data_IF_711668885521
#
_entry.id   IF_711668885521
#
_cell.length_a   1.000
_cell.length_b   1.000
_cell.length_c   1.000
_cell.angle_alpha   90.00
_cell.angle_beta   90.00
_cell.angle_gamma   90.00
#
_symmetry.space_group_name_H-M   'P 1'
#
loop_
_entity.id
_entity.type
_entity.pdbx_description
1 polymer ?
#
# COMPACT_ATOMS: atom_id res chain seq x y z
N UNK A 1 -1.92 5.07 10.45
CA UNK A 1 -3.71 4.77 11.04
C UNK A 1 -4.26 3.63 11.12
N UNK A 2 -4.68 3.38 11.96
CA UNK A 2 -5.21 2.26 12.81
C UNK A 2 -6.47 1.46 13.37
N UNK A 3 -7.02 0.67 12.74
CA UNK A 3 -8.63 0.27 12.85
C UNK A 3 -8.85 -0.25 14.76
N UNK A 4 -7.79 -0.68 14.67
CA UNK A 4 -7.74 -1.79 16.36
C UNK A 4 -6.85 -1.24 16.98
N UNK A 5 -6.51 -1.64 18.08
CA UNK A 5 -5.65 -1.86 19.24
C UNK A 5 -3.98 -2.95 18.77
N UNK A 6 -4.78 -4.52 17.84
CA UNK A 6 -4.15 -4.91 17.02
C UNK A 6 -3.61 -4.60 16.17
N UNK A 7 -3.89 -4.17 15.56
CA UNK A 7 -3.38 -2.98 14.25
C UNK A 7 -2.82 -2.29 14.74
N UNK A 8 -2.54 -1.27 15.72
CA UNK A 8 -1.64 -0.40 16.34
C UNK A 8 -0.24 -0.99 16.88
N UNK A 9 -0.71 -2.13 17.15
CA UNK A 9 0.89 -2.94 17.60
C UNK A 9 1.69 -3.27 16.61
N UNK A 10 1.08 -4.00 16.05
CA UNK A 10 1.35 -4.44 14.72
C UNK A 10 1.83 -3.55 14.00
N UNK A 11 1.64 -2.13 13.40
CA UNK A 11 2.26 -0.81 12.58
C UNK A 11 3.41 -0.53 13.30
N UNK A 12 3.13 -0.42 14.95
CA UNK A 12 4.67 0.20 15.51
C UNK A 12 5.55 -0.48 15.76
N UNK A 13 5.48 -1.75 15.88
CA UNK A 13 6.08 -2.91 16.12
C UNK A 13 6.99 -3.05 14.83
N UNK A 14 6.25 -3.00 13.76
CA UNK A 14 7.29 -3.08 12.24
C UNK A 14 7.75 -2.04 11.99
N UNK A 15 7.12 -0.66 11.74
CA UNK A 15 7.74 0.46 11.70
C UNK A 15 9.19 0.66 12.65
N UNK A 16 8.96 0.11 14.55
CA UNK A 16 10.37 0.58 14.65
C UNK A 16 11.31 -0.78 14.60
N UNK A 17 10.86 -2.06 14.51
CA UNK A 17 11.81 -3.19 13.83
C UNK A 17 12.96 -2.69 13.39
N UNK A 18 12.37 -1.97 11.75
CA UNK A 18 13.25 -1.35 10.70
C UNK A 18 13.73 -0.01 10.97
N UNK A 19 12.75 0.72 11.76
CA UNK A 19 13.55 1.86 12.03
C UNK A 19 13.25 2.18 13.12
N UNK A 20 13.87 2.09 13.91
CA UNK A 20 14.20 2.24 15.75
C UNK A 20 14.30 3.37 16.14
N UNK A 21 14.59 4.57 15.22
CA UNK A 21 15.08 5.92 15.47
C UNK A 21 13.79 6.90 14.74
N UNK A 22 12.69 5.83 14.41
CA UNK A 22 11.85 7.16 13.88
C UNK A 22 10.89 7.35 15.12
N UNK A 23 10.31 8.77 14.99
CA UNK A 23 9.26 9.08 15.91
C UNK A 23 8.04 8.58 15.89
N UNK A 24 7.66 7.87 15.96
CA UNK A 24 5.94 7.20 15.79
C UNK A 24 4.91 7.55 16.72
N UNK A 25 3.88 7.90 16.01
CA UNK A 25 3.00 8.50 16.33
C UNK A 25 1.52 7.50 16.12
N UNK A 26 1.14 6.96 16.73
CA UNK A 26 -0.54 6.33 16.55
C UNK A 26 -1.66 7.05 16.53
N UNK A 27 -2.54 7.66 15.36
CA UNK A 27 -3.34 8.21 15.29
C UNK A 27 -4.62 7.12 15.36
N UNK A 28 -5.67 7.41 16.06
CA UNK A 28 -6.88 7.01 16.39
C UNK A 28 -8.25 8.19 16.14
N UNK A 29 -8.91 7.39 15.59
CA UNK A 29 -10.38 8.41 14.99
C UNK A 29 -11.24 8.31 16.71
N UNK A 30 -11.52 9.74 17.50
CA UNK A 30 -12.32 9.86 18.67
C UNK A 30 -13.26 8.98 18.35
N UNK A 31 -14.36 8.36 17.45
CA UNK A 31 -15.68 8.04 17.31
C UNK A 31 -15.71 6.33 17.65
N UNK A 32 -15.97 5.96 18.84
CA UNK A 32 -16.26 4.72 19.07
C UNK A 32 -17.31 3.68 18.39
N UNK A 33 -17.20 3.70 16.95
CA UNK A 33 -18.19 3.15 15.87
C UNK A 33 -17.63 1.65 15.84
N UNK A 34 -18.76 0.91 15.88
CA UNK A 34 -18.18 -0.85 14.86
C UNK A 34 -18.01 -0.56 13.93
N UNK A 35 -17.70 0.34 13.04
CA UNK A 35 -17.71 1.14 11.71
C UNK A 35 -16.55 2.23 11.45
N UNK A 36 -15.43 1.96 11.28
CA UNK A 36 -14.82 3.41 10.77
C UNK A 36 -15.53 4.15 9.57
N UNK A 37 -15.58 5.60 9.89
CA UNK A 37 -16.31 6.36 9.04
C UNK A 37 -14.91 6.75 8.26
N UNK A 38 -15.21 6.95 6.92
CA UNK A 38 -13.78 7.69 5.82
C UNK A 38 -14.05 8.91 6.09
N UNK A 39 -14.94 9.38 6.51
CA UNK A 39 -14.86 11.13 7.06
C UNK A 39 -14.09 11.34 8.43
N UNK A 40 -14.36 10.72 9.02
CA UNK A 40 -13.47 10.70 10.40
C UNK A 40 -11.71 10.72 10.15
N UNK A 41 -11.24 9.25 8.91
CA UNK A 41 -10.33 8.84 8.69
C UNK A 41 -9.53 10.45 8.10
N UNK A 42 -10.50 10.97 7.29
CA UNK A 42 -10.12 12.08 6.17
C UNK A 42 -9.47 13.06 7.44
N UNK A 43 -9.97 12.98 8.47
CA UNK A 43 -10.37 14.44 9.32
C UNK A 43 -8.98 14.17 10.47
N UNK A 44 -8.79 12.95 10.92
CA UNK A 44 -7.72 12.50 11.53
C UNK A 44 -6.17 12.91 10.76
N UNK A 45 -6.58 11.95 9.61
CA UNK A 45 -5.30 12.95 8.49
C UNK A 45 -4.45 14.19 8.11
N UNK A 46 -5.91 14.87 8.00
CA UNK A 46 -6.26 16.34 7.82
C UNK A 46 -5.27 16.96 9.25
N UNK A 47 -5.80 16.57 10.29
CA UNK A 47 -4.95 16.77 11.45
C UNK A 47 -3.83 16.51 11.84
N UNK A 48 -3.19 15.42 11.56
CA UNK A 48 -1.65 15.46 11.41
C UNK A 48 -0.95 16.11 10.31
N UNK A 49 -1.51 16.36 9.29
CA UNK A 49 -0.80 17.36 8.28
C UNK A 49 -0.85 18.41 8.62
N UNK A 50 -1.90 19.37 8.93
CA UNK A 50 -1.78 20.28 9.43
C UNK A 50 -0.91 20.85 10.93
N UNK A 51 -1.04 20.15 11.76
CA UNK A 51 0.26 19.35 13.26
C UNK A 51 0.94 19.18 12.52
N UNK A 52 1.79 19.27 11.82
CA UNK A 52 3.11 18.70 10.89
C UNK A 52 3.30 17.49 12.24
N UNK A 53 2.26 16.64 12.33
CA UNK A 53 2.45 15.17 13.07
C UNK A 53 3.80 14.38 12.37
N UNK A 54 4.35 14.21 11.81
CA UNK A 54 4.99 13.35 10.29
C UNK A 54 4.99 14.00 9.42
N UNK A 55 6.02 13.11 8.53
CA UNK A 55 6.41 13.24 7.27
C UNK A 55 5.65 11.86 6.39
N UNK A 56 5.84 10.85 7.39
CA UNK A 56 5.48 9.77 6.54
C UNK A 56 4.06 9.14 7.17
N UNK A 57 2.68 9.24 6.30
CA UNK A 57 1.85 8.24 6.65
C UNK A 57 1.37 7.13 6.35
N UNK A 58 1.22 6.37 7.30
CA UNK A 58 1.53 4.49 6.96
C UNK A 58 -0.18 4.10 7.15
N UNK A 59 -1.47 3.43 6.26
CA UNK A 59 -2.76 3.34 6.75
C UNK A 59 -2.63 1.91 6.76
N UNK A 60 -2.98 1.45 7.90
CA UNK A 60 -3.58 -0.37 7.39
C UNK A 60 -5.47 0.35 7.66
N UNK A 61 -5.66 0.88 7.04
CA UNK A 61 -7.13 1.01 6.75
C UNK A 61 -7.58 1.35 5.45
N UNK A 62 -8.60 0.44 5.47
CA UNK A 62 -9.48 0.54 3.85
C UNK A 62 -10.93 0.38 3.56
N UNK A 63 -11.32 0.77 2.29
CA UNK A 63 -12.68 0.63 2.42
C UNK A 63 -13.15 0.32 0.71
N UNK A 64 -13.93 -0.21 0.73
CA UNK A 64 -14.33 -0.41 -0.82
C UNK A 64 -14.30 0.65 -1.90
N UNK A 65 -13.44 0.66 -2.55
CA UNK A 65 -13.67 2.17 -3.57
C UNK A 65 -15.07 1.92 -4.60
N UNK A 66 -16.06 1.16 -4.95
CA UNK A 66 -17.05 0.91 -5.38
C UNK A 66 -17.73 1.61 -4.60
N UNK A 67 -18.19 1.86 -2.88
CA UNK A 67 -18.89 2.33 -2.42
C UNK A 67 -18.37 4.09 -2.74
N UNK A 68 -17.62 4.44 -2.86
CA UNK A 68 -17.23 6.16 -3.30
C UNK A 68 -18.09 6.42 -5.16
N UNK A 69 -18.76 5.41 -5.88
CA UNK A 69 -18.71 5.46 -7.50
C UNK A 69 -19.86 5.98 -7.01
N UNK A 70 -21.05 6.17 -6.39
CA UNK A 70 -22.36 7.18 -6.09
C UNK A 70 -21.52 8.16 -5.21
N UNK A 71 -20.57 8.79 -4.89
CA UNK A 71 -20.09 9.41 -3.60
C UNK A 71 -18.61 10.27 -4.51
N UNK A 72 -18.74 10.09 -5.05
CA UNK A 72 -17.13 10.77 -6.01
C UNK A 72 -16.94 12.22 -5.30
N UNK A 73 -17.85 13.19 -4.90
CA UNK A 73 -17.37 14.15 -4.25
C UNK A 73 -16.65 14.11 -3.20
N UNK A 74 -17.24 12.62 -2.08
CA UNK A 74 -16.29 12.57 -1.06
C UNK A 74 -14.59 12.08 -1.61
N UNK A 75 -14.35 11.49 -2.40
CA UNK A 75 -13.75 10.14 -2.77
C UNK A 75 -12.44 11.91 -3.82
N UNK A 76 -12.91 12.58 -4.38
CA UNK A 76 -12.07 13.76 -4.27
C UNK A 76 -11.78 14.69 -3.50
N UNK A 77 -12.32 15.08 -2.16
CA UNK A 77 -11.88 15.85 -1.25
C UNK A 77 -10.86 14.84 -0.80
N UNK A 78 -10.61 13.69 -0.60
CA UNK A 78 -9.69 12.68 -0.24
C UNK A 78 -8.12 12.81 -0.94
N UNK A 79 -8.70 13.16 -2.22
CA UNK A 79 -7.76 13.34 -3.44
C UNK A 79 -6.83 14.62 -3.49
N UNK A 80 -8.17 15.32 -3.71
CA UNK A 80 -7.32 17.04 -3.62
C UNK A 80 -6.38 17.11 -2.33
N UNK A 81 -6.72 16.56 -0.85
CA UNK A 81 -6.38 16.95 0.31
C UNK A 81 -4.90 15.68 0.40
N UNK A 82 -4.73 14.71 -0.25
CA UNK A 82 -3.79 13.57 -0.96
C UNK A 82 -2.77 14.39 -1.40
N UNK A 83 -3.33 15.04 -2.47
CA UNK A 83 -2.25 16.10 -3.99
C UNK A 83 -1.79 17.05 -2.86
N UNK A 84 -2.10 17.80 -1.84
CA UNK A 84 -2.15 18.81 -0.82
C UNK A 84 -0.50 18.41 0.11
N UNK A 85 -0.90 17.29 0.69
CA UNK A 85 0.14 16.76 1.63
C UNK A 85 1.03 16.31 1.08
N UNK A 86 1.41 15.56 -0.33
CA UNK A 86 2.25 15.07 -0.69
C UNK A 86 3.40 16.04 -1.46
N UNK A 87 2.43 17.47 -2.00
CA UNK A 87 3.21 17.90 -3.24
C UNK A 87 3.18 19.44 -2.23
N UNK A 88 2.80 19.96 -1.53
CA UNK A 88 3.14 20.92 -0.49
C UNK A 88 3.72 20.81 0.65
N UNK A 89 2.79 19.83 1.07
CA UNK A 89 3.39 19.65 2.84
C UNK A 89 4.75 18.75 3.11
N UNK A 90 4.85 18.16 1.64
CA UNK A 90 6.31 16.94 1.89
C UNK A 90 5.65 15.60 2.24
N UNK A 91 4.78 15.58 2.59
CA UNK A 91 4.34 13.90 3.37
C UNK A 91 4.34 12.99 2.28
N UNK A 92 4.91 11.96 2.48
CA UNK A 92 4.56 10.69 1.74
C UNK A 92 3.58 9.73 2.12
N UNK A 93 2.52 8.79 1.37
CA UNK A 93 1.03 8.46 2.20
C UNK A 93 1.45 7.42 1.12
N UNK A 94 1.06 6.21 2.50
CA UNK A 94 1.32 4.88 2.37
C UNK A 94 -0.55 3.96 2.53
N UNK A 95 -1.23 3.23 1.74
CA UNK A 95 -2.28 2.22 1.89
C UNK A 95 -1.64 1.02 1.51
N UNK A 96 -1.89 0.17 2.53
CA UNK A 96 -2.74 -1.23 2.47
C UNK A 96 -3.49 -1.22 1.09
N UNK A 97 -3.32 -2.42 0.33
CA UNK A 97 -4.21 -2.51 -0.73
C UNK A 97 -5.31 -3.90 -0.68
N UNK A 98 -5.43 -4.35 1.06
CA UNK A 98 -6.43 -5.22 1.00
C UNK A 98 -5.97 -6.56 1.40
N UNK A 99 -6.69 -7.41 2.32
CA UNK A 99 -6.45 -8.46 2.35
C UNK A 99 -7.01 -9.56 1.62
N UNK A 100 -8.16 -9.27 0.90
CA UNK A 100 -9.64 -10.39 0.41
C UNK A 100 -8.82 -10.78 -0.88
N UNK A 101 -7.76 -10.46 -1.77
CA UNK A 101 -7.30 -10.89 -2.85
C UNK A 101 -7.88 -9.54 -3.99
N UNK A 102 -8.04 -10.06 -5.14
CA UNK A 102 -8.58 -9.31 -6.13
C UNK A 102 -10.06 -8.47 -6.00
N UNK A 103 -11.13 -8.72 -4.79
CA UNK A 103 -12.04 -8.17 -4.39
C UNK A 103 -12.24 -7.40 -3.26
N UNK A 104 -12.92 -6.59 -2.87
CA UNK A 104 -12.90 -5.89 -1.45
C UNK A 104 -14.63 -5.96 -1.01
N UNK A 105 -14.63 -6.48 -0.19
CA UNK A 105 -16.61 -6.78 0.77
C UNK A 105 -16.79 -5.88 1.28
N UNK A 106 -17.81 -5.31 1.24
CA UNK A 106 -18.66 -4.42 1.09
C UNK A 106 -19.71 -4.40 1.96
N UNK A 107 -20.23 -4.24 3.61
CA UNK A 107 -21.64 -4.26 3.83
C UNK A 107 -21.67 -6.19 4.39
N UNK A 108 -21.12 -7.03 4.33
CA UNK A 108 -21.01 -8.30 3.56
C UNK A 108 -21.12 -8.77 3.13
N UNK A 109 -21.32 -8.16 1.31
CA UNK A 109 -21.44 -8.91 0.37
C UNK A 109 -19.97 -8.74 -0.61
N UNK A 110 -20.38 -9.69 -1.26
CA UNK A 110 -18.67 -10.19 -1.84
C UNK A 110 -19.18 -9.99 -3.28
N UNK A 111 -18.23 -9.25 -4.23
CA UNK A 111 -18.10 -8.86 -4.97
C UNK A 111 -18.01 -9.85 -6.17
N UNK A 112 -18.75 -9.83 -6.89
CA UNK A 112 -19.03 -11.09 -8.16
C UNK A 112 -17.44 -10.42 -9.31
N UNK A 113 -17.24 -9.34 -9.28
CA UNK A 113 -16.04 -8.84 -10.37
C UNK A 113 -14.95 -7.98 -9.33
N UNK A 114 -13.69 -8.39 -9.91
CA UNK A 114 -13.15 -7.37 -8.90
C UNK A 114 -13.12 -5.84 -8.65
N UNK A 115 -12.52 -5.63 -7.81
CA UNK A 115 -12.75 -4.01 -6.48
C UNK A 115 -11.57 -4.12 -6.19
N UNK A 116 -11.14 -2.60 -5.87
CA UNK A 116 -10.07 -2.59 -5.44
C UNK A 116 -10.12 -1.51 -4.32
N UNK A 117 -9.61 -1.58 -3.24
CA UNK A 117 -9.67 -0.66 -1.46
C UNK A 117 -8.98 0.62 -1.98
N UNK A 118 -10.00 1.66 -1.41
CA UNK A 118 -9.63 3.21 -1.14
C UNK A 118 -8.98 3.15 0.30
N UNK A 119 -8.53 4.54 0.74
CA UNK A 119 -7.33 5.00 -0.36
C UNK A 119 -6.49 4.69 -1.11
N UNK A 120 -6.11 3.31 -1.29
CA UNK A 120 -5.10 2.94 -1.79
C UNK A 120 -5.16 3.03 -3.42
N UNK A 121 -6.76 2.95 -4.22
CA UNK A 121 -6.77 3.38 -5.07
C UNK A 121 -6.45 4.92 -5.84
N UNK A 122 -6.69 5.71 -4.92
CA UNK A 122 -5.91 7.39 -4.73
C UNK A 122 -4.35 7.53 -5.85
N UNK A 123 -4.12 8.06 -6.70
CA UNK A 123 -3.13 8.79 -7.28
C UNK A 123 -2.35 9.45 -6.79
N UNK A 124 -2.50 9.84 -5.57
CA UNK A 124 -1.38 10.36 -4.71
C UNK A 124 -1.08 9.85 -3.81
N UNK A 125 -1.80 8.45 -3.24
CA UNK A 125 -0.92 7.43 -2.32
C UNK A 125 -0.75 6.37 -2.61
N UNK A 126 0.90 6.12 -2.34
CA UNK A 126 1.39 4.63 -2.45
C UNK A 126 0.92 3.65 -2.15
N UNK A 127 0.11 2.83 -3.07
CA UNK A 127 -1.07 1.45 -2.59
C UNK A 127 0.55 0.70 -2.37
N UNK A 128 0.13 -0.40 -1.46
CA UNK A 128 1.43 -1.10 -0.82
C UNK A 128 0.37 -2.66 -0.65
N UNK A 129 0.75 -4.00 -1.68
CA UNK A 129 0.50 -5.11 -1.87
C UNK A 129 1.38 -6.05 -0.74
N UNK A 130 1.02 -7.24 -1.16
CA UNK A 130 1.36 -8.05 -0.47
C UNK A 130 1.98 -9.67 -1.36
N UNK A 131 3.18 -10.32 -0.49
CA UNK A 131 4.46 -11.27 -1.10
C UNK A 131 4.08 -12.54 0.11
N UNK A 132 4.38 -13.56 -0.56
CA UNK A 132 3.88 -14.56 0.67
C UNK A 132 6.10 -15.00 0.30
N UNK A 133 6.62 -14.55 0.93
CA UNK A 133 7.82 -15.06 1.20
C UNK A 133 8.38 -16.42 1.86
N UNK A 134 8.56 -17.21 1.60
CA UNK A 134 8.61 -18.44 2.04
C UNK A 134 10.58 -19.23 2.47
N UNK A 135 10.56 -19.48 3.05
CA UNK A 135 12.26 -20.28 3.27
C UNK A 135 12.25 -21.90 2.86
N UNK A 136 13.03 -21.55 1.92
CA UNK A 136 13.76 -22.78 0.85
C UNK A 136 14.42 -23.27 1.51
N UNK A 137 15.03 -23.96 2.24
CA UNK A 137 16.19 -24.12 2.64
C UNK A 137 16.97 -23.87 3.24
N UNK A 138 18.13 -22.87 2.36
CA UNK A 138 18.83 -22.11 2.88
C UNK A 138 18.72 -20.81 2.13
N UNK A 139 18.02 -20.31 1.36
CA UNK A 139 17.20 -19.36 0.46
C UNK A 139 15.78 -18.95 0.94
N UNK A 140 15.64 -18.03 0.14
CA UNK A 140 13.82 -17.51 0.28
C UNK A 140 13.25 -17.25 -1.23
N UNK A 141 12.26 -17.90 -1.10
CA UNK A 141 11.17 -17.32 -2.60
C UNK A 141 9.81 -16.73 -1.87
N UNK A 142 9.65 -16.07 -2.88
CA UNK A 142 8.80 -15.14 -3.00
C UNK A 142 7.77 -15.15 -4.11
N UNK A 143 6.57 -15.12 -3.77
CA UNK A 143 5.37 -14.83 -4.67
C UNK A 143 4.14 -14.30 -4.07
N UNK A 144 3.19 -13.74 -5.08
CA UNK A 144 2.42 -13.08 -5.14
C UNK A 144 1.50 -13.93 -3.75
N UNK A 145 0.99 -13.20 -2.48
CA UNK A 145 0.00 -13.60 -1.86
C UNK A 145 -1.43 -13.59 -2.48
N UNK A 146 -2.12 -14.57 -2.30
CA UNK A 146 -3.20 -15.00 -2.80
C UNK A 146 -4.14 -13.70 -2.26
N UNK A 147 -3.96 -13.58 -0.80
CA UNK A 147 -4.76 -12.26 -0.29
C UNK A 147 -4.70 -10.62 -0.68
N UNK A 148 -3.30 -10.30 -1.36
CA UNK A 148 -3.03 -9.47 -1.87
C UNK A 148 -4.16 -8.29 -2.61
N UNK A 149 -4.63 -7.22 -2.03
CA UNK A 149 -5.22 -6.41 -2.93
C UNK A 149 -4.49 -5.84 -4.69
N UNK A 150 -5.79 -6.16 -5.21
CA UNK A 150 -4.38 -5.60 -6.71
C UNK A 150 -5.98 -5.56 -8.12
N UNK A 151 -5.06 -4.89 -8.53
CA UNK A 151 -6.09 -4.29 -9.64
C UNK A 151 -6.30 -2.94 -10.30
N UNK A 152 -7.76 -2.66 -10.63
CA UNK A 152 -7.75 -1.27 -11.71
C UNK A 152 -8.83 -0.25 -10.74
N UNK A 153 -8.68 0.81 -10.80
CA UNK A 153 -9.18 1.44 -9.93
C UNK A 153 -10.75 1.66 -11.23
N UNK A 154 -12.21 1.69 -11.06
CA UNK A 154 -13.08 2.21 -11.33
C UNK A 154 -13.57 3.73 -11.35
N UNK A 155 -12.62 4.56 -10.06
CA UNK A 155 -12.90 5.67 -9.85
C UNK A 155 -11.83 6.46 -10.49
N UNK A 156 -10.60 6.60 -10.27
CA UNK A 156 -9.12 7.11 -10.64
C UNK A 156 -8.63 6.86 -11.73
N UNK A 157 -8.76 7.81 -12.60
CA UNK A 157 -8.08 7.35 -14.15
C UNK A 157 -6.27 7.37 -13.90
N UNK A 158 -6.08 7.05 -14.87
CA UNK A 158 -4.39 6.79 -15.23
C UNK A 158 -3.60 8.29 -14.80
N UNK A 159 -2.46 7.82 -13.76
CA UNK A 159 -1.91 8.99 -13.47
C UNK A 159 -0.95 8.91 -14.90
N UNK A 160 -0.23 10.33 -15.04
CA UNK A 160 1.06 10.44 -16.04
C UNK A 160 1.87 9.11 -15.58
N UNK A 161 2.60 9.00 -14.07
CA UNK A 161 4.10 8.19 -13.50
C UNK A 161 3.61 6.49 -14.12
N UNK A 162 2.37 6.18 -14.83
CA UNK A 162 2.01 4.96 -15.01
C UNK A 162 1.43 4.90 -16.15
N UNK A 163 1.78 5.72 -17.41
CA UNK A 163 1.54 5.61 -18.26
C UNK A 163 3.14 5.56 -19.31
N UNK A 164 4.22 5.01 -18.73
CA UNK A 164 4.95 4.64 -18.93
C UNK A 164 5.23 3.00 -18.75
N UNK A 165 3.92 2.32 -18.60
CA UNK A 165 4.33 1.29 -18.15
C UNK A 165 4.44 0.14 -19.71
N UNK A 166 4.79 -0.65 -19.90
CA UNK A 166 4.73 -1.51 -21.18
C UNK A 166 3.02 -1.68 -21.32
N UNK A 167 3.11 -2.26 -22.91
CA UNK A 167 1.85 -2.06 -24.27
C UNK A 167 0.65 -2.68 -23.70
N UNK A 168 1.44 -4.52 -22.58
CA UNK A 168 0.58 -5.14 -22.45
C UNK A 168 -0.38 -4.66 -21.36
N UNK A 169 0.44 -4.15 -20.07
CA UNK A 169 0.38 -3.50 -18.44
C UNK A 169 -1.01 -2.22 -19.19
N UNK A 170 -0.21 -1.38 -20.07
CA UNK A 170 -1.68 -0.44 -20.43
C UNK A 170 -3.00 -0.85 -21.15
N UNK A 171 -3.28 -2.16 -21.93
CA UNK A 171 -4.42 -2.79 -22.43
C UNK A 171 -4.93 -3.43 -21.08
N UNK A 172 -4.05 -3.18 -20.12
CA UNK A 172 -4.95 -3.74 -18.46
C UNK A 172 -5.30 -2.56 -17.98
N UNK A 173 -4.72 -1.94 -17.96
CA UNK A 173 -5.06 -0.40 -17.21
C UNK A 173 -6.15 0.41 -17.63
N UNK A 174 -6.56 0.44 -19.29
CA UNK A 174 -7.34 1.18 -20.19
C UNK A 174 -7.47 2.31 -19.91
N UNK A 175 -6.66 2.98 -19.27
CA UNK A 175 -6.78 4.28 -19.03
C UNK A 175 -7.10 4.77 -17.69
N UNK A 176 -6.93 3.76 -16.78
CA UNK A 176 -7.17 3.93 -15.05
C UNK A 176 -6.19 3.42 -14.24
N UNK A 177 -5.96 3.45 -13.06
CA UNK A 177 -5.26 3.63 -11.80
C UNK A 177 -5.31 2.54 -11.66
N UNK A 178 -3.69 1.69 -11.87
CA UNK A 178 -3.68 0.58 -11.26
C UNK A 178 -3.05 -0.27 -9.70
N UNK A 179 -3.22 -1.21 -9.22
CA UNK A 179 -2.68 -1.38 -8.00
C UNK A 179 -2.05 -2.56 -7.78
N UNK A 180 -1.29 -2.75 -7.17
CA UNK A 180 -0.47 -1.86 -6.13
C UNK A 180 0.90 -1.00 -7.32
N UNK A 181 1.44 -0.43 -6.17
CA UNK A 181 2.31 0.26 -6.70
C UNK A 181 3.86 -0.48 -6.02
N UNK A 182 3.43 -0.91 -5.15
CA UNK A 182 5.02 -1.90 -4.76
C UNK A 182 4.39 -2.73 -3.55
N UNK A 183 4.77 -3.85 -3.19
CA UNK A 183 4.29 -4.89 -2.25
C UNK A 183 5.65 -5.11 -1.01
N UNK A 184 5.29 -6.18 -0.29
CA UNK A 184 5.98 -6.49 0.78
C UNK A 184 5.35 -7.66 1.66
N UNK A 185 6.31 -8.59 2.21
CA UNK A 185 5.72 -9.61 2.92
C UNK A 185 4.17 -9.48 3.40
N UNK A 186 3.42 -10.20 3.08
CA UNK A 186 1.93 -9.49 4.01
C UNK A 186 1.15 -11.20 4.32
N UNK A 187 1.59 -12.06 3.30
CA UNK A 187 1.52 -13.53 4.25
C UNK A 187 0.90 -14.17 5.37
N UNK A 188 -0.05 -14.64 6.05
CA UNK A 188 0.40 -14.96 7.43
C UNK A 188 1.10 -16.22 7.68
N UNK A 189 0.91 -17.02 6.45
CA UNK A 189 1.53 -18.40 6.33
C UNK A 189 3.31 -18.06 6.24
N UNK A 190 3.31 -17.08 5.87
CA UNK A 190 4.76 -16.37 5.79
C UNK A 190 5.10 -15.21 7.38
N UNK A 191 4.09 -15.25 8.06
CA UNK A 191 4.15 -14.44 9.31
C UNK A 191 5.19 -13.99 10.08
N UNK A 192 5.15 -12.27 10.33
CA UNK A 192 5.84 -12.13 11.14
C UNK A 192 5.93 -11.91 12.02
N UNK A 193 6.51 -12.39 13.63
CA UNK A 193 6.64 -12.19 14.90
C UNK A 193 6.28 -10.72 15.77
N UNK A 194 4.84 -10.88 16.01
CA UNK A 194 4.85 -9.24 16.95
C UNK A 194 4.08 -9.94 18.14
N UNK A 195 4.20 -8.83 19.33
CA UNK A 195 3.58 -8.83 20.81
C UNK A 195 2.25 -8.13 20.89
N UNK A 196 1.30 -8.76 20.19
CA UNK A 196 0.20 -8.11 20.60
C UNK A 196 -0.63 -9.36 22.26
N UNK A 197 -1.27 -7.90 22.52
CA UNK A 197 -2.49 -7.75 23.90
C UNK A 197 -1.23 -8.92 25.14
N UNK A 198 -0.11 -9.20 25.42
CA UNK A 198 0.52 -9.65 26.26
C UNK A 198 1.27 -11.03 25.46
N UNK A 199 1.05 -10.92 24.47
CA UNK A 199 1.41 -12.68 23.65
C UNK A 199 1.73 -12.65 22.39
N UNK A 200 3.39 -13.26 21.81
CA UNK A 200 3.54 -13.72 20.64
C UNK A 200 2.42 -14.06 19.83
N UNK A 201 2.35 -13.48 18.92
CA UNK A 201 1.38 -13.63 17.68
C UNK A 201 1.87 -13.80 16.31
N UNK A 202 1.21 -13.98 15.24
CA UNK A 202 1.71 -14.49 14.00
C UNK A 202 1.26 -13.02 13.86
N UNK A 203 1.67 -11.94 12.47
CA UNK A 203 1.18 -11.04 11.72
C UNK A 203 1.29 -11.00 10.20
N UNK A 204 0.55 -10.55 9.49
CA UNK A 204 0.00 -10.58 7.99
C UNK A 204 -0.53 -9.43 7.39
N UNK A 205 -1.31 -9.60 6.43
CA UNK A 205 -1.96 -8.52 5.58
C UNK A 205 -0.93 -7.38 5.13
N UNK A 206 -1.81 -7.27 4.18
CA UNK A 206 -0.98 -5.82 3.51
C UNK A 206 -0.69 -4.62 4.63
N UNK A 207 -1.65 -4.56 5.78
CA UNK A 207 -1.63 -3.98 6.85
C UNK A 207 0.24 -4.38 7.31
N UNK A 208 0.69 -5.60 7.20
CA UNK A 208 2.50 -5.44 7.53
C UNK A 208 2.96 -4.96 6.73
N UNK A 209 3.12 -4.80 5.39
CA UNK A 209 4.12 -4.57 4.08
C UNK A 209 3.97 -2.68 4.28
N UNK A 210 2.81 -2.29 4.66
CA UNK A 210 2.65 -0.97 4.17
C UNK A 210 3.42 -0.61 5.44
N UNK A 211 3.38 -0.57 6.79
CA UNK A 211 4.24 -0.06 7.84
C UNK A 211 6.02 -0.74 7.63
N UNK A 212 6.09 -1.95 6.86
CA UNK A 212 7.40 -1.93 6.02
C UNK A 212 8.19 -0.95 5.46
N UNK A 213 7.58 -0.47 4.33
CA UNK A 213 7.37 0.67 3.19
C UNK A 213 7.75 2.24 4.10
N UNK A 214 6.62 1.99 4.95
CA UNK A 214 6.51 3.44 6.05
C UNK A 214 8.15 3.59 6.67
N UNK A 215 8.49 2.36 7.01
CA UNK A 215 10.07 2.58 7.65
C UNK A 215 11.14 2.81 6.79
N UNK A 216 11.10 2.46 5.40
CA UNK A 216 11.99 2.23 4.68
C UNK A 216 11.89 3.99 3.90
N UNK A 217 11.17 4.51 3.67
CA UNK A 217 10.52 5.87 3.21
C UNK A 217 11.36 6.79 4.55
N UNK A 218 10.81 6.53 6.24
CA UNK A 218 11.48 7.67 6.61
C UNK A 218 12.94 7.31 6.94
N UNK A 219 13.49 5.85 6.41
CA UNK A 219 14.62 6.09 6.57
C UNK A 219 15.46 6.63 5.44
N UNK A 220 14.85 6.71 4.01
CA UNK A 220 15.36 7.22 3.12
C UNK A 220 15.19 9.17 3.31
N UNK A 221 13.99 9.57 3.93
CA UNK A 221 13.96 11.01 4.59
C UNK A 221 15.03 11.27 5.07
N UNK A 222 15.50 10.43 5.87
CA UNK A 222 16.89 10.67 7.19
C UNK A 222 18.29 10.81 6.47
N UNK A 223 18.73 9.83 5.43
CA UNK A 223 19.64 9.74 4.56
C UNK A 223 19.52 11.51 3.70
N UNK A 224 18.44 11.26 3.21
CA UNK A 224 18.24 12.95 2.38
C UNK A 224 17.70 13.80 2.83
N UNK A 225 18.10 13.92 4.42
CA UNK A 225 17.91 15.36 5.08
C UNK A 225 17.09 15.97 5.20
N UNK A 226 15.64 15.55 4.47
CA UNK A 226 14.43 15.91 4.19
C UNK A 226 13.44 14.96 3.92
N UNK A 227 12.38 15.19 3.93
CA UNK A 227 11.39 14.88 3.73
C UNK A 227 10.95 14.30 1.85
N UNK A 228 10.78 13.16 1.19
CA UNK A 228 10.67 12.66 -0.10
C UNK A 228 9.21 13.46 -0.75
N UNK A 229 8.10 13.17 0.31
CA UNK A 229 6.68 13.21 -0.32
C UNK A 229 6.34 12.57 -1.30
N UNK A 230 6.09 13.13 -2.68
CA UNK A 230 5.50 11.93 -3.36
C UNK A 230 6.26 11.17 -4.00
N UNK A 231 6.33 9.91 -4.53
CA UNK A 231 7.15 9.19 -4.26
C UNK A 231 6.61 8.61 -5.66
N UNK A 232 5.34 7.89 -5.83
CA UNK A 232 4.72 7.35 -6.89
C UNK A 232 5.81 7.69 -8.38
N UNK A 233 5.69 8.81 -8.69
CA UNK A 233 6.51 9.20 -10.10
C UNK A 233 7.66 9.05 -9.82
N UNK A 234 8.74 8.62 -9.08
CA UNK A 234 10.01 8.09 -9.02
C UNK A 234 10.27 7.04 -8.66
N UNK A 235 9.07 5.71 -8.16
CA UNK A 235 9.06 4.23 -8.35
C UNK A 235 8.83 4.39 -9.67
N UNK A 236 8.00 4.42 -10.46
CA UNK A 236 7.69 4.10 -11.46
C UNK A 236 8.92 4.58 -12.69
N UNK A 237 9.39 5.30 -12.56
CA UNK A 237 10.85 5.92 -13.07
C UNK A 237 11.95 5.04 -13.05
N UNK A 238 12.30 4.55 -11.77
CA UNK A 238 13.12 3.28 -11.27
C UNK A 238 12.60 2.17 -11.44
N UNK A 239 11.27 1.55 -11.35
CA UNK A 239 11.08 0.32 -12.13
C UNK A 239 11.13 0.07 -13.55
N UNK A 240 10.78 1.03 -14.17
CA UNK A 240 11.48 1.27 -16.16
C UNK A 240 12.83 1.09 -16.07
N UNK A 241 13.61 2.10 -15.47
CA UNK A 241 14.97 2.30 -15.59
C UNK A 241 15.68 0.97 -15.04
N UNK A 242 15.62 0.18 -13.62
CA UNK A 242 16.39 -0.08 -12.65
C UNK A 242 15.74 -1.55 -12.45
N UNK A 243 15.70 -2.47 -13.01
CA UNK A 243 14.72 -3.45 -12.25
C UNK A 243 15.75 -3.88 -10.97
N UNK A 244 16.88 -3.58 -10.71
CA UNK A 244 17.87 -4.11 -9.52
C UNK A 244 17.26 -3.02 -8.23
N UNK A 245 16.04 -2.46 -8.20
CA UNK A 245 15.97 -1.69 -7.24
C UNK A 245 14.70 -2.42 -6.67
N UNK A 246 14.17 -3.13 -7.27
CA UNK A 246 13.09 -3.97 -6.78
C UNK A 246 13.11 -5.59 -7.05
N UNK A 247 12.72 -6.49 -6.02
CA UNK A 247 12.59 -7.58 -6.20
C UNK A 247 11.58 -7.81 -6.60
N UNK A 248 11.23 -8.15 -8.41
CA UNK A 248 10.46 -8.53 -9.34
C UNK A 248 9.49 -9.93 -9.01
N UNK A 249 8.17 -10.21 -8.37
CA UNK A 249 7.39 -11.04 -8.15
C UNK A 249 6.73 -11.29 -9.06
N UNK A 250 6.74 -12.53 -10.02
CA UNK A 250 6.67 -13.37 -11.06
C UNK A 250 5.93 -14.88 -10.98
N UNK A 251 5.31 -14.55 -9.96
CA UNK A 251 4.57 -15.57 -9.63
C UNK A 251 3.43 -16.14 -8.45
N UNK A 252 2.82 -16.50 -8.82
CA UNK A 252 1.56 -16.32 -8.06
C UNK A 252 -0.11 -15.49 -8.34
N UNK A 253 -0.87 -15.15 -8.04
CA UNK A 253 -1.95 -14.34 -8.11
C UNK A 253 -2.82 -13.97 -7.16
N UNK A 254 -3.86 -13.36 -7.50
CA UNK A 254 -4.88 -13.00 -6.15
C UNK A 254 -6.41 -12.78 -6.59
N UNK A 255 -6.67 -14.40 -7.38
CA UNK A 255 -7.95 -14.91 -7.48
C UNK A 255 -8.60 -14.99 -6.17
N UNK A 256 -9.79 -15.04 -6.31
CA UNK A 256 -10.87 -15.43 -4.99
C UNK A 256 -11.41 -16.34 -5.53
N UNK A 257 -11.52 -17.66 -4.24
CA UNK A 257 -12.82 -18.56 -3.97
C UNK A 257 -13.16 -18.44 -2.38
N UNK A 258 -14.04 -17.59 -2.50
CA UNK A 258 -14.51 -17.54 -1.23
C UNK A 258 -16.29 -17.55 -0.98
N UNK A 259 -16.47 -19.33 -0.19
CA UNK A 259 -18.17 -18.90 -0.17
C UNK A 259 -18.97 -18.92 -0.98
N UNK A 260 -18.63 -19.65 -2.32
CA UNK A 260 -19.03 -19.91 -3.55
C UNK A 260 -19.00 -18.56 -4.56
N UNK A 261 -18.72 -17.76 -4.65
CA UNK A 261 -18.14 -16.58 -5.24
C UNK A 261 -16.96 -16.97 -5.52
N UNK A 262 -16.14 -17.03 -6.89
CA UNK A 262 -14.77 -17.39 -7.61
C UNK A 262 -14.81 -15.88 -8.37
N UNK A 263 -14.10 -15.40 -8.46
CA UNK A 263 -13.61 -14.03 -9.11
C UNK A 263 -11.89 -14.35 -9.47
N UNK A 264 -11.88 -14.30 -11.07
CA UNK A 264 -10.72 -14.26 -11.63
C UNK A 264 -10.00 -12.79 -11.27
N UNK A 265 -8.76 -13.32 -10.54
CA UNK A 265 -7.87 -11.93 -9.77
C UNK A 265 -7.08 -11.57 -11.27
N UNK A 266 -5.89 -11.02 -10.73
CA UNK A 266 -4.43 -10.68 -11.88
C UNK A 266 -3.21 -11.63 -11.56
N UNK A 267 -2.46 -12.05 -12.70
CA UNK A 267 -1.21 -12.70 -12.29
C UNK A 267 -0.39 -11.90 -11.91
N UNK A 268 0.88 -12.51 -11.07
CA UNK A 268 1.89 -11.62 -11.36
C UNK A 268 2.85 -11.92 -12.37
N UNK A 269 3.38 -10.87 -12.75
CA UNK A 269 4.74 -11.12 -13.99
C UNK A 269 5.13 -10.21 -14.02
N UNK A 270 6.32 -10.56 -14.91
CA UNK A 270 7.47 -9.64 -15.25
C UNK A 270 7.35 -8.09 -14.92
N UNK A 271 7.75 -7.41 -14.58
CA UNK A 271 8.19 -6.05 -14.23
C UNK A 271 6.59 -5.68 -13.30
N UNK A 272 6.00 -4.53 -13.60
CA UNK A 272 4.94 -3.97 -12.85
C UNK A 272 3.37 -4.82 -13.60
N UNK A 273 2.99 -5.57 -12.51
CA UNK A 273 1.72 -6.43 -12.53
C UNK A 273 0.87 -5.96 -11.21
N UNK A 274 -0.66 -6.29 -11.32
CA UNK A 274 -1.87 -5.71 -10.59
C UNK A 274 -1.68 -6.60 -9.26
N UNK A 275 -1.11 -7.18 -8.91
CA UNK A 275 -0.67 -7.83 -7.44
C UNK A 275 0.40 -7.27 -6.67
N UNK A 276 1.31 -6.91 -7.34
CA UNK A 276 2.21 -6.77 -6.53
C UNK A 276 3.11 -5.91 -7.16
N UNK A 277 2.50 -4.75 -7.95
CA UNK A 277 3.10 -3.51 -8.54
C UNK A 277 4.86 -3.78 -9.25
N UNK A 278 5.48 -2.90 -8.44
CA UNK A 278 7.12 -3.23 -9.03
C UNK A 278 7.60 -4.35 -7.91
N UNK A 279 7.00 -4.59 -7.30
CA UNK A 279 7.83 -5.60 -6.29
C UNK A 279 8.30 -5.35 -4.41
N UNK A 280 9.11 -6.02 -4.49
CA UNK A 280 9.39 -5.11 -3.06
C UNK A 280 10.98 -4.84 -2.78
N UNK A 281 11.03 -3.96 -1.85
CA UNK A 281 12.54 -2.60 -2.34
C UNK A 281 13.85 -3.59 -2.06
N UNK A 282 14.67 -3.89 -3.06
CA UNK A 282 15.72 -3.91 -2.92
C UNK A 282 17.03 -2.40 -2.10
N UNK A 283 16.52 -3.26 -0.63
CA UNK A 283 16.72 -1.32 0.08
C UNK A 283 18.46 -0.95 0.09
N UNK A 284 18.80 -1.42 -0.11
CA UNK A 284 20.38 -1.34 -0.30
C UNK A 284 20.71 -0.48 -1.11
N UNK A 285 20.16 -0.94 -2.82
CA UNK A 285 20.54 0.07 -3.67
C UNK A 285 19.24 0.96 -3.68
N UNK A 286 17.98 0.79 -3.59
CA UNK A 286 16.63 1.82 -3.67
C UNK A 286 16.70 2.76 -3.17
N UNK A 287 17.68 2.85 -2.00
CA UNK A 287 17.55 4.32 -1.06
C UNK A 287 17.85 5.29 -1.12
N UNK A 288 19.45 4.97 -1.81
CA UNK A 288 20.01 5.78 -2.89
C UNK A 288 19.64 6.26 -3.92
N UNK A 289 18.99 5.29 -5.11
CA UNK A 289 18.39 5.85 -6.07
C UNK A 289 17.08 6.35 -6.06
N UNK A 290 16.26 6.23 -5.26
CA UNK A 290 14.93 6.88 -5.05
C UNK A 290 15.13 8.39 -4.64
N UNK A 291 16.30 8.69 -3.57
CA UNK A 291 16.80 9.74 -3.06
C UNK A 291 17.28 10.97 -4.57
N UNK A 292 18.09 10.00 -5.16
CA UNK A 292 18.88 11.18 -6.42
C UNK A 292 18.04 11.45 -7.24
N UNK A 293 16.99 10.50 -7.59
CA UNK A 293 15.79 10.32 -8.79
C UNK A 293 14.80 11.33 -8.33
N UNK A 294 14.55 11.69 -6.99
CA UNK A 294 13.36 12.76 -6.53
C UNK A 294 14.18 13.94 -6.36
N UNK A 295 15.70 14.12 -6.90
CA UNK A 295 16.25 15.41 -6.69
C UNK A 295 16.60 15.78 -7.83
N UNK A 296 15.76 14.91 -9.06
CA UNK A 296 16.33 15.47 -10.64
C UNK A 296 14.42 15.79 -11.07
#
# INVERSE_FOLDING_TARGET
MVKSAQEAELDVEMVHAIAPGAAIKVLTSPHATSLVDPIDVLQVEMYAVDHHLGQVLSQSIGFSEAAFLDHQDIAQQFSDFYKQATTVEGVTILAATGDDGAIVPSGGILPTTPTVDFPASDPWVTAVGGTTLERVGLNYVESAWSGSGGGVSALFSEPGYQQSLPSNVQTLLNGHRGLPDVAGNADPNTAMACYMLGEWQQCGGTSASTPFWAAVVAIANQVAGHPLGFINPVLYKLGVARQGDFHDITSGNNSVHLDGVSVTGFQATQGWDAVTGWGVPQTYQFIGDLISTSSS
#
